data_IF_673111083369
#
_entry.id   IF_673111083369
#
_cell.length_a   1.000
_cell.length_b   1.000
_cell.length_c   1.000
_cell.angle_alpha   90.00
_cell.angle_beta   90.00
_cell.angle_gamma   90.00
#
_symmetry.space_group_name_H-M   'P 1'
#
loop_
_entity.id
_entity.type
_entity.pdbx_description
1 polymer ?
#
# COMPACT_ATOMS: atom_id res chain seq x y z
N UNK A 1 -59.93 -36.52 10.16
CA UNK A 1 -58.65 -36.27 8.99
C UNK A 1 -58.17 -34.84 9.75
N UNK A 2 -56.74 -35.36 9.99
CA UNK A 2 -56.19 -34.27 10.44
C UNK A 2 -55.08 -33.76 9.63
N UNK A 3 -55.56 -32.48 9.58
CA UNK A 3 -54.87 -31.82 8.69
C UNK A 3 -53.17 -30.84 9.85
N UNK A 4 -52.31 -31.31 9.54
CA UNK A 4 -51.48 -31.04 10.27
C UNK A 4 -50.39 -29.71 9.52
N UNK A 5 -50.77 -28.70 10.21
CA UNK A 5 -49.59 -27.62 9.76
C UNK A 5 -48.99 -27.17 10.33
N UNK A 6 -47.49 -27.72 9.34
CA UNK A 6 -45.59 -27.19 9.49
C UNK A 6 -46.01 -26.27 9.57
N UNK A 7 -45.28 -25.39 11.10
CA UNK A 7 -44.90 -24.46 10.96
C UNK A 7 -43.06 -24.44 10.87
N UNK A 8 -42.51 -23.66 9.43
CA UNK A 8 -41.51 -24.04 9.28
C UNK A 8 -40.68 -22.37 9.89
N UNK A 9 -39.95 -22.49 10.98
CA UNK A 9 -39.26 -21.47 11.72
C UNK A 9 -37.71 -21.32 11.05
N UNK A 10 -37.94 -20.34 10.21
CA UNK A 10 -36.43 -19.88 9.50
C UNK A 10 -35.79 -19.19 10.66
N UNK A 11 -34.89 -19.72 11.42
CA UNK A 11 -33.76 -19.43 11.54
C UNK A 11 -33.07 -18.31 10.93
N UNK A 12 -33.21 -17.23 10.73
CA UNK A 12 -32.00 -16.15 9.99
C UNK A 12 -30.79 -16.19 11.37
N UNK A 13 -29.71 -17.12 10.82
CA UNK A 13 -28.72 -16.47 11.65
C UNK A 13 -28.10 -15.57 11.36
N UNK A 14 -28.31 -13.88 11.93
CA UNK A 14 -27.85 -12.87 11.98
C UNK A 14 -26.33 -13.52 12.35
N UNK A 15 -25.44 -13.85 11.66
CA UNK A 15 -24.12 -13.58 11.79
C UNK A 15 -23.86 -11.94 12.04
N UNK A 16 -24.24 -11.44 13.14
CA UNK A 16 -22.93 -10.06 13.59
C UNK A 16 -22.09 -9.67 12.82
N UNK A 17 -21.67 -9.81 11.67
CA UNK A 17 -19.74 -9.28 11.67
C UNK A 17 -19.17 -8.92 12.62
N UNK A 18 -18.18 -9.05 13.17
CA UNK A 18 -17.53 -8.82 14.47
C UNK A 18 -17.44 -7.20 13.90
N UNK A 19 -17.69 -5.91 14.33
CA UNK A 19 -17.36 -4.94 13.80
C UNK A 19 -15.85 -4.47 14.04
N UNK A 20 -15.00 -4.12 13.23
CA UNK A 20 -13.49 -3.65 13.21
C UNK A 20 -12.82 -2.91 13.80
N UNK A 21 -14.21 -2.03 14.01
CA UNK A 21 -13.75 -0.62 14.51
C UNK A 21 -13.96 -0.73 16.51
N UNK A 22 -14.72 -1.52 16.94
CA UNK A 22 -15.13 -2.25 17.95
C UNK A 22 -14.11 -2.91 19.10
N UNK A 23 -13.07 -3.86 17.83
CA UNK A 23 -12.15 -4.18 17.93
C UNK A 23 -10.85 -3.26 18.38
N UNK A 24 -10.77 -2.45 17.38
CA UNK A 24 -9.71 -1.60 17.55
C UNK A 24 -9.99 -0.33 18.69
N UNK A 25 -10.91 -0.04 19.38
CA UNK A 25 -10.86 0.68 20.20
C UNK A 25 -11.20 -0.14 21.32
N UNK A 26 -11.14 -1.93 21.23
CA UNK A 26 -10.95 -2.39 22.45
C UNK A 26 -9.01 -2.28 22.83
N UNK A 27 -8.48 -2.63 21.67
CA UNK A 27 -6.64 -2.36 21.21
C UNK A 27 -6.24 -0.84 21.87
N UNK A 28 -7.33 -0.29 22.00
CA UNK A 28 -6.95 1.21 22.30
C UNK A 28 -6.92 1.35 23.57
N UNK A 29 -8.09 0.89 24.22
CA UNK A 29 -8.69 0.98 26.01
C UNK A 29 -9.80 0.24 26.08
N UNK A 30 -9.50 -0.79 26.55
CA UNK A 30 -10.23 -1.96 27.02
C UNK A 30 -11.55 -1.02 27.54
N UNK A 31 -12.76 -1.72 26.90
CA UNK A 31 -14.15 -0.87 27.14
C UNK A 31 -14.51 -0.02 26.67
N UNK A 32 -13.72 0.54 25.59
CA UNK A 32 -13.53 1.68 24.80
C UNK A 32 -14.47 1.55 23.53
N UNK A 33 -15.11 0.52 23.44
CA UNK A 33 -16.31 0.04 22.60
C UNK A 33 -17.77 0.71 23.30
N UNK A 34 -17.84 0.70 23.72
CA UNK A 34 -18.85 1.03 24.89
C UNK A 34 -19.19 2.67 24.70
N UNK A 35 -18.42 3.20 24.58
CA UNK A 35 -18.45 5.04 24.58
C UNK A 35 -18.49 5.05 23.20
N UNK A 36 -18.87 4.54 22.53
CA UNK A 36 -18.78 5.09 20.92
C UNK A 36 -19.86 4.08 20.34
N UNK A 37 -20.34 4.92 19.37
CA UNK A 37 -21.32 4.40 18.11
C UNK A 37 -21.19 3.59 16.67
N UNK A 38 -20.64 3.52 16.09
CA UNK A 38 -20.30 3.20 14.72
C UNK A 38 -21.17 2.95 14.00
N UNK A 39 -21.51 3.75 12.81
CA UNK A 39 -22.59 3.42 11.57
C UNK A 39 -21.85 3.44 9.95
N UNK A 40 -21.97 2.17 9.36
CA UNK A 40 -21.56 1.97 8.01
C UNK A 40 -22.59 2.85 7.07
N UNK A 41 -22.71 3.93 6.87
CA UNK A 41 -23.50 4.28 5.43
C UNK A 41 -22.95 4.41 3.78
N UNK A 42 -23.71 3.83 3.37
CA UNK A 42 -23.59 4.13 1.71
C UNK A 42 -23.57 5.39 0.93
N UNK A 43 -22.21 5.91 0.71
CA UNK A 43 -21.95 7.09 0.02
C UNK A 43 -20.95 7.10 -1.13
N UNK A 44 -20.96 7.57 -2.14
CA UNK A 44 -19.84 7.50 -3.25
C UNK A 44 -18.79 8.28 -3.41
N UNK A 45 -19.53 9.41 -2.16
CA UNK A 45 -18.03 10.21 -1.64
C UNK A 45 -17.36 9.64 -0.24
N UNK A 46 -16.07 9.71 -0.06
CA UNK A 46 -15.94 9.47 0.84
C UNK A 46 -15.22 10.28 2.51
N UNK A 47 -16.35 9.71 3.55
CA UNK A 47 -16.76 10.81 4.59
C UNK A 47 -16.72 9.94 6.14
N UNK A 48 -16.64 10.72 7.35
CA UNK A 48 -16.88 10.56 8.37
C UNK A 48 -17.40 11.77 9.10
N UNK A 49 -18.49 11.60 10.00
CA UNK A 49 -19.28 12.40 10.61
C UNK A 49 -19.35 12.19 12.12
N UNK A 50 -19.41 13.21 13.45
CA UNK A 50 -19.19 12.83 14.33
C UNK A 50 -20.49 13.89 14.89
N UNK A 51 -21.32 12.99 15.77
CA UNK A 51 -22.44 12.96 16.48
C UNK A 51 -22.61 13.02 17.53
N UNK A 52 -23.56 12.82 18.71
CA UNK A 52 -23.74 12.54 20.02
C UNK A 52 -24.68 12.19 20.28
N UNK A 53 -24.88 10.87 20.82
CA UNK A 53 -26.15 10.04 21.15
C UNK A 53 -26.48 9.48 22.54
N UNK A 54 -26.73 10.39 23.41
CA UNK A 54 -26.79 10.47 24.94
C UNK A 54 -25.29 10.43 25.77
N UNK A 55 -24.73 9.45 25.88
CA UNK A 55 -23.40 9.68 26.55
C UNK A 55 -22.42 9.04 25.70
N UNK A 56 -22.66 8.47 24.25
CA UNK A 56 -21.49 7.88 23.45
C UNK A 56 -21.24 9.18 22.40
N UNK A 57 -20.11 8.72 21.60
CA UNK A 57 -20.18 9.90 20.49
C UNK A 57 -20.07 8.59 19.22
N UNK A 58 -21.14 9.19 18.14
CA UNK A 58 -21.31 8.64 17.01
C UNK A 58 -20.14 8.80 15.93
N UNK A 59 -20.05 8.26 15.62
CA UNK A 59 -19.11 7.94 14.25
C UNK A 59 -19.80 7.43 13.06
N UNK A 60 -20.26 7.85 11.64
CA UNK A 60 -20.49 7.43 11.03
C UNK A 60 -19.50 7.52 9.47
N UNK A 61 -19.43 6.64 8.86
CA UNK A 61 -18.72 6.79 7.39
C UNK A 61 -18.66 5.71 6.73
N UNK A 62 -18.49 5.98 5.57
CA UNK A 62 -19.15 5.45 4.12
C UNK A 62 -18.13 3.82 3.86
N UNK A 63 -16.77 3.78 4.95
CA UNK A 63 -16.08 2.65 4.69
C UNK A 63 -15.57 1.92 6.04
N UNK A 64 -14.83 1.23 6.57
CA UNK A 64 -14.24 1.02 8.49
C UNK A 64 -12.90 1.96 8.46
N UNK A 65 -12.00 2.26 7.22
CA UNK A 65 -11.22 3.07 7.49
C UNK A 65 -11.68 4.58 7.70
N UNK A 66 -12.47 5.07 7.30
CA UNK A 66 -13.02 6.25 7.54
C UNK A 66 -13.86 6.12 8.47
N UNK A 67 -14.61 5.52 9.60
CA UNK A 67 -14.84 5.45 11.21
C UNK A 67 -13.61 5.42 11.65
N UNK A 68 -12.81 4.74 10.78
CA UNK A 68 -11.54 4.88 11.94
C UNK A 68 -10.81 6.52 11.98
N UNK A 69 -10.96 7.26 11.02
CA UNK A 69 -10.16 8.39 10.79
C UNK A 69 -11.22 9.50 11.50
N UNK A 70 -12.60 9.16 11.46
CA UNK A 70 -13.56 10.02 12.76
C UNK A 70 -13.38 9.43 14.07
N UNK A 71 -12.34 8.46 14.29
CA UNK A 71 -12.46 7.90 15.79
C UNK A 71 -11.02 8.93 15.85
N UNK A 72 -9.76 8.84 14.93
CA UNK A 72 -8.34 9.66 15.37
C UNK A 72 -8.74 11.21 15.18
N UNK A 73 -9.92 11.56 14.36
CA UNK A 73 -10.00 13.17 13.99
C UNK A 73 -10.46 13.55 15.84
N UNK A 74 -11.86 12.59 16.64
CA UNK A 74 -12.24 12.49 17.60
C UNK A 74 -11.39 12.97 19.11
N UNK A 75 -10.48 12.29 18.63
CA UNK A 75 -9.61 11.85 20.03
C UNK A 75 -8.38 12.66 19.58
N UNK A 76 -8.17 12.99 18.31
CA UNK A 76 -7.35 14.62 18.40
C UNK A 76 -7.90 15.76 18.90
N UNK A 77 -9.12 16.12 18.24
CA UNK A 77 -9.50 17.38 18.56
C UNK A 77 -10.21 17.81 19.65
N UNK A 78 -11.10 17.02 20.13
CA UNK A 78 -12.19 16.85 21.52
C UNK A 78 -11.39 16.25 22.47
N UNK A 79 -10.76 15.65 22.17
CA UNK A 79 -10.11 14.65 23.86
C UNK A 79 -8.42 14.88 24.00
N UNK A 80 -8.01 15.37 23.22
CA UNK A 80 -7.05 16.35 23.22
C UNK A 80 -5.47 14.91 23.41
N UNK A 81 -5.98 13.90 22.70
CA UNK A 81 -5.34 12.29 22.48
C UNK A 81 -4.80 12.17 21.45
N UNK A 82 -3.86 11.97 21.25
CA UNK A 82 -2.74 12.00 20.33
C UNK A 82 -2.06 10.41 20.16
N UNK A 83 -2.49 9.62 19.05
CA UNK A 83 -2.36 8.47 18.64
C UNK A 83 -1.25 8.37 17.76
N UNK A 84 0.28 7.79 18.20
CA UNK A 84 1.42 7.52 16.85
C UNK A 84 2.33 6.48 16.98
N UNK A 85 3.24 5.69 16.25
CA UNK A 85 3.61 4.94 16.54
C UNK A 85 4.63 4.48 17.96
N UNK A 86 4.76 5.39 18.56
CA UNK A 86 5.15 5.69 19.46
C UNK A 86 3.73 5.40 20.36
N UNK A 87 3.05 5.45 20.68
CA UNK A 87 2.07 5.73 21.57
C UNK A 87 0.38 5.05 20.93
N UNK A 88 0.18 3.65 20.34
CA UNK A 88 -0.91 3.35 20.03
C UNK A 88 -1.87 2.94 20.96
N UNK A 89 -1.74 3.12 21.83
CA UNK A 89 -2.71 2.72 23.50
C UNK A 89 -2.87 3.81 24.08
N UNK A 90 -3.73 4.18 25.15
CA UNK A 90 -4.31 5.42 25.75
C UNK A 90 -5.39 4.95 26.92
N UNK A 91 -5.47 5.78 28.16
CA UNK A 91 -7.12 5.46 28.66
C UNK A 91 -7.64 6.43 28.76
N UNK A 92 -8.90 6.26 28.12
CA UNK A 92 -9.80 7.15 27.99
C UNK A 92 -10.77 7.76 28.78
N UNK A 93 -11.13 9.02 29.48
CA UNK A 93 -11.74 9.26 30.25
C UNK A 93 -12.91 9.02 30.26
N UNK A 94 -13.05 8.99 31.49
CA UNK A 94 -14.79 8.01 32.17
C UNK A 94 -15.67 8.78 31.38
N UNK A 95 -15.74 10.36 31.34
CA UNK A 95 -16.53 11.17 30.30
C UNK A 95 -15.98 11.24 29.22
N UNK A 96 -16.23 11.35 28.27
CA UNK A 96 -15.61 11.78 26.82
C UNK A 96 -16.13 13.41 26.64
N UNK A 97 -15.77 14.43 26.35
CA UNK A 97 -16.12 15.16 25.65
C UNK A 97 -16.69 15.38 24.74
N UNK A 98 -17.91 16.27 24.72
CA UNK A 98 -19.07 16.14 24.09
C UNK A 98 -19.09 16.38 22.84
N UNK A 99 -19.89 15.62 21.81
CA UNK A 99 -19.76 16.51 20.64
C UNK A 99 -21.15 17.43 20.30
N UNK A 100 -20.90 18.84 20.28
CA UNK A 100 -22.33 19.65 20.37
C UNK A 100 -23.16 19.92 19.61
N UNK A 101 -22.45 19.51 18.19
CA UNK A 101 -23.00 19.84 16.77
C UNK A 101 -22.48 18.76 16.12
N UNK A 102 -22.94 18.48 14.89
CA UNK A 102 -22.82 17.45 13.64
C UNK A 102 -21.45 17.84 13.09
N UNK A 103 -20.49 16.98 13.19
CA UNK A 103 -19.32 17.33 12.00
C UNK A 103 -18.43 16.67 11.26
N UNK A 104 -18.86 17.26 10.02
CA UNK A 104 -18.66 16.03 8.72
C UNK A 104 -17.53 16.38 8.00
N UNK A 105 -16.77 15.49 7.52
CA UNK A 105 -15.67 15.83 6.29
C UNK A 105 -15.46 14.77 5.52
N UNK A 106 -15.65 15.55 4.25
CA UNK A 106 -15.53 14.19 2.78
C UNK A 106 -14.36 15.06 2.12
N UNK A 107 -14.23 13.67 1.22
CA UNK A 107 -12.96 13.71 0.52
C UNK A 107 -13.10 12.99 -1.08
N UNK A 108 -12.59 13.53 -1.81
CA UNK A 108 -12.56 12.71 -3.60
C UNK A 108 -11.42 12.15 -3.48
N UNK A 109 -10.02 12.50 -2.60
CA UNK A 109 -9.11 11.67 -2.62
C UNK A 109 -9.38 10.09 -2.28
N UNK A 110 -9.72 8.65 -3.31
CA UNK A 110 -10.46 8.02 -3.02
C UNK A 110 -8.95 6.74 -2.48
N UNK A 111 -8.18 7.51 -2.58
CA UNK A 111 -6.85 6.29 -2.55
C UNK A 111 -5.88 6.95 -1.88
N UNK A 112 -5.46 5.73 -0.31
CA UNK A 112 -4.73 6.53 0.59
C UNK A 112 -3.64 5.24 0.52
N UNK A 113 -2.14 5.26 0.16
CA UNK A 113 -1.55 4.18 -0.13
C UNK A 113 -0.50 4.13 0.94
N UNK A 114 -0.10 3.47 1.21
CA UNK A 114 1.21 3.01 2.51
C UNK A 114 1.91 1.82 2.12
N UNK A 115 3.27 2.15 2.05
CA UNK A 115 4.88 1.41 2.60
C UNK A 115 5.36 1.38 0.55
N UNK A 116 6.26 2.10 0.89
CA UNK A 116 7.64 1.70 -0.09
C UNK A 116 8.13 -0.09 0.49
N UNK A 117 8.44 -0.63 -0.78
CA UNK A 117 9.86 -1.95 -0.20
C UNK A 117 10.26 -1.66 0.99
N UNK A 118 11.64 -0.39 0.47
CA UNK A 118 12.55 0.11 1.39
C UNK A 118 12.06 -0.43 2.79
N UNK A 119 10.88 -0.08 3.38
CA UNK A 119 10.30 -0.56 4.58
C UNK A 119 10.72 -1.61 5.15
N UNK A 120 9.88 -2.68 3.87
CA UNK A 120 9.57 -4.19 4.75
C UNK A 120 11.12 -4.58 4.94
N UNK A 121 12.39 -4.19 4.95
CA UNK A 121 13.76 -3.91 5.11
C UNK A 121 14.29 -3.32 6.59
N UNK A 122 13.81 -2.05 6.11
CA UNK A 122 14.67 -1.15 7.08
C UNK A 122 14.36 -0.91 8.68
N UNK A 123 12.45 -1.10 8.45
CA UNK A 123 11.99 -1.34 9.49
C UNK A 123 10.97 -2.79 10.09
N UNK A 124 10.71 -3.38 9.00
CA UNK A 124 9.63 -4.59 9.13
C UNK A 124 10.82 -5.93 9.13
N UNK A 125 11.54 -5.90 8.93
CA UNK A 125 12.23 -7.41 8.46
C UNK A 125 12.05 -8.09 9.49
N UNK A 126 11.84 -7.47 10.33
CA UNK A 126 12.09 -8.78 12.00
C UNK A 126 10.28 -8.52 12.19
N UNK A 127 9.53 -7.87 12.34
CA UNK A 127 8.32 -7.79 12.81
C UNK A 127 7.34 -8.84 12.87
N UNK A 128 6.71 -9.36 14.02
CA UNK A 128 5.77 -10.14 14.22
C UNK A 128 4.54 -9.98 13.85
N UNK A 129 3.57 -10.88 14.04
CA UNK A 129 2.03 -10.99 14.09
C UNK A 129 1.03 -9.19 15.24
N UNK A 130 1.90 -8.99 16.40
CA UNK A 130 1.40 -8.18 17.45
C UNK A 130 1.74 -7.25 16.70
N UNK A 131 3.10 -6.58 15.78
CA UNK A 131 3.32 -5.43 15.62
C UNK A 131 2.83 -5.19 14.49
N UNK A 132 2.98 -5.88 13.45
CA UNK A 132 1.96 -5.71 12.27
C UNK A 132 0.58 -5.40 12.61
N UNK A 133 0.05 -6.09 13.56
CA UNK A 133 -1.54 -5.94 14.13
C UNK A 133 -1.87 -4.19 14.59
N UNK A 134 -0.68 -3.97 14.99
CA UNK A 134 -0.62 -2.11 15.54
C UNK A 134 -0.43 -1.70 14.30
N UNK A 135 0.30 -1.53 12.95
CA UNK A 135 0.26 -1.13 12.55
C UNK A 135 -0.39 -1.00 11.43
N UNK A 136 -1.18 -2.22 11.00
CA UNK A 136 -2.48 -1.76 10.54
C UNK A 136 -4.00 -1.15 11.35
N UNK A 137 -3.56 -1.29 12.64
CA UNK A 137 -4.83 0.05 13.21
C UNK A 137 -4.10 1.54 13.19
N UNK A 138 -2.73 1.73 12.95
CA UNK A 138 -2.23 2.84 12.40
C UNK A 138 -2.43 3.19 11.22
N UNK A 139 -2.76 2.45 10.23
CA UNK A 139 -2.97 2.38 8.69
C UNK A 139 -4.49 2.99 8.83
N UNK A 140 -5.38 2.27 9.48
CA UNK A 140 -6.92 2.72 9.63
C UNK A 140 -6.93 3.85 10.03
N UNK A 141 -6.42 4.61 11.17
CA UNK A 141 -6.52 5.50 12.18
C UNK A 141 -5.97 6.59 10.93
N UNK A 142 -5.17 6.58 10.11
CA UNK A 142 -4.18 7.70 9.29
C UNK A 142 -4.85 7.12 7.79
N UNK A 143 -6.33 7.04 7.59
CA UNK A 143 -7.06 6.29 6.44
C UNK A 143 -6.99 5.95 5.07
N UNK A 144 -5.24 5.23 5.63
CA UNK A 144 -4.86 4.23 4.53
C UNK A 144 -5.79 3.05 4.27
N UNK A 145 -5.99 3.04 2.92
CA UNK A 145 -7.10 1.91 2.38
C UNK A 145 -5.89 0.97 1.43
N UNK A 146 -4.73 1.67 0.54
CA UNK A 146 -4.22 0.39 -0.26
C UNK A 146 -2.95 0.52 -0.15
N UNK A 147 -2.48 -0.61 1.08
CA UNK A 147 -1.39 -1.04 1.83
C UNK A 147 -0.65 -1.80 0.87
N UNK A 148 0.79 -1.76 0.15
CA UNK A 148 1.64 -2.68 -0.27
C UNK A 148 1.80 -4.05 0.80
N UNK A 149 1.16 -4.86 0.15
CA UNK A 149 1.43 -6.29 1.13
C UNK A 149 2.10 -7.17 0.65
N UNK A 150 3.68 -7.31 1.06
CA UNK A 150 4.90 -7.94 0.14
C UNK A 150 5.59 -9.07 1.24
N UNK A 151 4.97 -9.45 1.75
CA UNK A 151 5.60 -10.26 2.91
C UNK A 151 5.07 -11.48 2.56
N UNK A 152 6.20 -12.20 2.26
CA UNK A 152 6.16 -13.95 1.94
C UNK A 152 5.86 -13.58 0.54
N UNK A 153 6.44 -12.97 -0.42
CA UNK A 153 7.01 -12.95 -1.53
C UNK A 153 7.77 -13.90 -2.33
N UNK A 154 8.57 -13.96 -1.30
CA UNK A 154 9.80 -14.58 -1.64
C UNK A 154 9.03 -16.39 -1.07
N UNK A 155 7.92 -16.57 -0.70
CA UNK A 155 7.47 -18.26 -0.51
C UNK A 155 6.82 -17.98 -2.01
N UNK A 156 6.44 -17.59 -2.64
CA UNK A 156 5.74 -17.76 -4.34
C UNK A 156 6.90 -17.85 -5.07
N UNK A 157 8.20 -17.33 -5.03
CA UNK A 157 9.37 -17.23 -5.66
C UNK A 157 9.73 -18.52 -6.01
N UNK A 158 10.13 -19.30 -4.55
CA UNK A 158 10.53 -20.87 -3.46
C UNK A 158 9.86 -21.42 -4.58
N UNK A 159 8.50 -21.25 -4.42
CA UNK A 159 7.64 -22.69 -5.20
C UNK A 159 7.47 -22.46 -6.45
N UNK A 160 7.71 -21.58 -7.31
CA UNK A 160 8.09 -21.18 -8.52
C UNK A 160 8.89 -22.07 -9.04
N UNK A 161 10.28 -21.57 -8.09
CA UNK A 161 11.60 -22.08 -8.94
C UNK A 161 11.98 -23.62 -8.98
N UNK A 162 11.27 -23.94 -7.83
CA UNK A 162 10.76 -25.27 -7.37
C UNK A 162 10.47 -26.10 -8.30
N UNK A 163 9.43 -25.39 -9.16
CA UNK A 163 8.67 -26.14 -10.15
C UNK A 163 9.45 -26.14 -11.32
N UNK A 164 10.23 -24.81 -11.57
CA UNK A 164 11.11 -24.60 -12.88
C UNK A 164 12.43 -25.25 -13.08
N UNK A 165 12.58 -26.30 -11.76
CA UNK A 165 13.30 -27.25 -11.65
C UNK A 165 15.27 -26.60 -10.62
N UNK A 166 15.07 -25.59 -10.26
CA UNK A 166 15.59 -25.35 -9.41
C UNK A 166 15.84 -26.43 -7.74
N UNK A 167 16.94 -26.57 -7.30
CA UNK A 167 17.09 -27.07 -6.22
C UNK A 167 16.87 -26.27 -5.44
N UNK A 168 16.83 -26.25 -3.45
CA UNK A 168 16.46 -25.60 -2.60
C UNK A 168 18.36 -25.01 -2.33
N UNK A 169 19.36 -24.98 -2.92
CA UNK A 169 20.75 -24.27 -2.65
C UNK A 169 20.37 -23.43 -3.56
N UNK A 170 19.93 -24.00 -4.99
CA UNK A 170 20.12 -22.50 -5.87
C UNK A 170 19.30 -21.86 -5.61
N UNK A 171 18.40 -22.11 -4.81
CA UNK A 171 17.06 -20.91 -4.31
C UNK A 171 17.99 -20.03 -3.31
N UNK A 172 18.61 -20.77 -2.58
CA UNK A 172 19.58 -20.22 -1.35
C UNK A 172 20.62 -19.14 -1.80
N UNK A 173 20.92 -19.12 -3.56
CA UNK A 173 21.84 -18.42 -3.72
C UNK A 173 20.94 -17.00 -4.24
N UNK A 174 19.91 -17.42 -5.12
CA UNK A 174 19.00 -16.03 -5.47
C UNK A 174 17.87 -15.68 -4.66
N UNK A 175 17.64 -15.73 -3.41
CA UNK A 175 16.37 -15.27 -2.47
C UNK A 175 17.63 -14.85 -1.36
N UNK A 176 17.50 -12.92 -1.59
CA UNK A 176 17.74 -12.20 -0.28
C UNK A 176 17.18 -12.67 0.81
N UNK A 177 18.46 -12.49 2.07
CA UNK A 177 18.14 -12.88 3.37
C UNK A 177 17.35 -11.70 3.98
N UNK A 178 16.43 -11.62 4.88
CA UNK A 178 15.51 -10.84 5.63
C UNK A 178 15.39 -9.72 5.44
N UNK A 179 16.43 -8.56 5.37
CA UNK A 179 17.32 -7.61 6.03
C UNK A 179 17.52 -7.07 4.47
N UNK A 180 17.48 -7.95 3.13
CA UNK A 180 17.72 -7.59 2.23
C UNK A 180 16.79 -7.94 0.93
N UNK A 181 15.40 -8.74 1.73
CA UNK A 181 14.06 -8.30 0.85
C UNK A 181 13.74 -7.57 -0.44
N UNK A 182 13.59 -6.41 0.40
CA UNK A 182 13.08 -4.90 -0.40
C UNK A 182 13.75 -4.82 -1.51
N UNK A 183 15.44 -5.06 -1.96
CA UNK A 183 16.17 -4.80 -3.07
C UNK A 183 16.32 -6.03 -4.28
N UNK A 184 15.83 -7.20 -3.47
CA UNK A 184 15.62 -8.40 -4.32
C UNK A 184 14.63 -8.55 -4.96
N UNK A 185 13.00 -8.03 -4.21
CA UNK A 185 12.31 -7.61 -4.90
C UNK A 185 12.38 -6.93 -5.76
N UNK A 186 12.64 -5.71 -5.66
CA UNK A 186 13.06 -4.71 -6.58
C UNK A 186 14.03 -4.69 -7.78
N UNK A 187 14.38 -6.15 -8.01
CA UNK A 187 15.97 -6.69 -8.67
C UNK A 187 17.11 -5.94 -8.98
N UNK A 188 17.62 -5.78 -7.90
CA UNK A 188 18.57 -4.92 -7.36
C UNK A 188 19.61 -6.03 -6.83
N UNK A 189 19.48 -7.07 -6.24
CA UNK A 189 20.48 -7.86 -5.53
C UNK A 189 20.00 -9.59 -5.34
N UNK A 190 21.14 -10.27 -5.47
CA UNK A 190 20.61 -11.82 -5.70
C UNK A 190 21.63 -12.19 -4.00
N UNK A 191 21.06 -13.05 -2.82
CA UNK A 191 21.07 -14.25 -2.25
C UNK A 191 21.78 -13.56 -1.43
N UNK A 192 22.24 -12.07 -0.85
CA UNK A 192 22.95 -11.51 0.15
C UNK A 192 21.83 -11.67 1.53
N UNK A 193 22.94 -12.05 2.69
CA UNK A 193 22.43 -12.43 3.71
C UNK A 193 21.58 -13.82 4.11
N UNK A 194 21.48 -14.53 2.91
CA UNK A 194 20.66 -16.25 3.01
C UNK A 194 21.89 -16.59 3.22
N UNK A 195 21.34 -18.03 3.18
CA UNK A 195 19.89 -18.40 2.54
C UNK A 195 18.80 -18.97 3.45
N UNK A 196 17.56 -18.67 3.07
CA UNK A 196 16.72 -18.70 4.51
C UNK A 196 16.22 -20.23 4.93
N UNK A 197 15.84 -20.00 5.51
CA UNK A 197 15.60 -21.66 6.12
C UNK A 197 14.06 -21.80 6.14
N UNK A 198 13.80 -22.96 5.64
CA UNK A 198 12.36 -23.49 6.06
C UNK A 198 11.46 -22.68 6.94
N UNK A 199 11.80 -22.80 7.88
CA UNK A 199 10.85 -21.89 8.96
C UNK A 199 10.85 -20.70 8.52
N UNK A 200 11.60 -20.01 8.09
CA UNK A 200 11.33 -18.79 7.76
C UNK A 200 9.93 -18.80 6.52
N UNK A 201 10.21 -19.15 5.52
CA UNK A 201 9.12 -19.27 4.30
C UNK A 201 7.70 -19.75 4.98
N UNK A 202 7.80 -21.03 5.64
CA UNK A 202 6.64 -20.88 6.65
C UNK A 202 6.05 -19.88 7.79
N UNK A 203 7.08 -19.62 8.29
CA UNK A 203 6.46 -18.21 8.86
C UNK A 203 5.75 -17.03 8.28
N UNK A 204 6.61 -16.52 7.29
CA UNK A 204 6.38 -15.36 6.09
C UNK A 204 4.63 -15.90 5.31
N UNK A 205 4.62 -17.27 5.27
CA UNK A 205 3.65 -17.24 4.84
C UNK A 205 2.08 -17.25 5.61
N UNK A 206 2.38 -18.01 6.58
CA UNK A 206 1.30 -17.67 8.02
C UNK A 206 1.67 -16.64 8.54
N UNK A 207 2.66 -15.18 8.42
CA UNK A 207 2.09 -13.82 8.70
C UNK A 207 1.25 -12.89 7.51
N UNK A 208 1.56 -13.61 6.48
CA UNK A 208 0.82 -12.42 5.02
C UNK A 208 -0.89 -12.94 5.49
N UNK A 209 -0.98 -14.29 5.65
CA UNK A 209 -2.40 -15.03 6.12
C UNK A 209 -2.90 -13.64 6.55
N UNK A 210 -2.31 -13.41 7.86
CA UNK A 210 -3.04 -12.47 8.80
C UNK A 210 -3.24 -11.08 8.57
N UNK A 211 -2.11 -10.64 7.76
CA UNK A 211 -2.16 -9.56 7.60
C UNK A 211 -3.31 -9.32 6.49
N UNK A 212 -3.30 -10.16 5.31
CA UNK A 212 -4.13 -10.17 4.58
C UNK A 212 -5.67 -9.85 5.23
N UNK A 213 -5.41 -10.83 6.02
CA UNK A 213 -6.88 -10.59 6.76
C UNK A 213 -7.84 -9.66 7.62
N UNK A 214 -6.63 -9.31 7.74
CA UNK A 214 -6.82 -7.84 8.99
C UNK A 214 -7.18 -6.62 8.44
N UNK A 215 -6.29 -6.25 7.00
CA UNK A 215 -6.43 -4.98 5.66
C UNK A 215 -8.39 -5.47 5.24
N UNK A 216 -8.53 -6.75 4.79
CA UNK A 216 -10.00 -6.86 4.85
C UNK A 216 -10.71 -6.71 5.54
N UNK A 217 -10.84 -6.90 6.82
CA UNK A 217 -11.42 -6.87 7.74
C UNK A 217 -11.96 -5.64 7.77
N UNK A 218 -11.17 -4.38 7.72
CA UNK A 218 -11.10 -2.85 7.16
C UNK A 218 -11.50 -2.82 6.44
N UNK A 219 -11.80 -3.43 5.24
CA UNK A 219 -12.16 -3.29 3.99
C UNK A 219 -10.97 -2.31 3.11
N UNK A 220 -9.32 -2.56 3.50
CA UNK A 220 -8.40 -2.31 2.71
C UNK A 220 -8.60 -2.69 1.52
N UNK A 221 -7.87 -2.65 0.63
CA UNK A 221 -7.70 -3.13 -0.84
C UNK A 221 -5.88 -3.92 -0.88
N UNK A 222 -5.47 -4.69 -0.42
CA UNK A 222 -3.84 -4.98 -0.47
C UNK A 222 -2.99 -4.91 -1.93
N UNK A 223 -2.25 -4.32 -1.52
CA UNK A 223 -1.59 -4.18 -3.10
C UNK A 223 -0.26 -5.30 -3.11
N UNK A 224 -0.72 -6.43 -4.41
CA UNK A 224 0.40 -7.81 -3.82
C UNK A 224 1.16 -7.25 -4.70
N UNK A 225 2.59 -7.89 -4.43
CA UNK A 225 3.61 -8.18 -5.33
C UNK A 225 3.15 -8.80 -6.75
N UNK A 226 3.31 -7.95 -7.97
CA UNK A 226 3.59 -8.72 -9.76
C UNK A 226 4.73 -8.90 -10.34
N UNK A 227 4.55 -9.81 -11.24
CA UNK A 227 5.97 -10.49 -12.11
C UNK A 227 6.39 -9.31 -12.90
N UNK A 228 7.30 -8.83 -13.31
CA UNK A 228 8.01 -7.85 -14.17
C UNK A 228 9.07 -8.88 -14.91
N UNK A 229 9.03 -9.98 -14.53
CA UNK A 229 10.11 -10.45 -15.64
C UNK A 229 11.83 -10.64 -15.04
N UNK A 230 11.61 -10.46 -13.78
CA UNK A 230 13.03 -10.94 -13.05
C UNK A 230 13.22 -12.48 -13.15
N UNK A 231 14.19 -12.90 -13.10
CA UNK A 231 14.71 -14.30 -13.10
C UNK A 231 16.35 -14.64 -12.78
N UNK A 232 16.61 -15.14 -11.73
CA UNK A 232 17.82 -15.45 -11.43
C UNK A 232 18.71 -15.03 -12.80
N UNK A 233 20.17 -15.05 -12.33
CA UNK A 233 21.07 -14.25 -13.47
C UNK A 233 21.67 -15.88 -14.49
N UNK A 234 21.65 -16.75 -13.39
CA UNK A 234 21.29 -18.04 -14.39
C UNK A 234 20.53 -18.57 -15.28
N UNK A 235 19.56 -18.01 -15.02
CA UNK A 235 18.64 -18.41 -16.02
C UNK A 235 18.66 -19.20 -17.01
N UNK A 236 19.45 -18.11 -18.07
CA UNK A 236 19.69 -18.32 -19.34
C UNK A 236 20.69 -19.65 -19.21
N UNK A 237 21.59 -20.04 -18.71
CA UNK A 237 22.02 -21.47 -18.86
C UNK A 237 21.26 -22.60 -17.84
N UNK A 238 20.65 -22.38 -17.06
CA UNK A 238 20.10 -23.11 -15.83
C UNK A 238 18.78 -23.81 -17.16
N UNK A 239 17.76 -22.82 -17.46
CA UNK A 239 16.79 -22.91 -18.07
C UNK A 239 16.41 -22.73 -19.73
N UNK A 240 17.87 -22.61 -20.25
CA UNK A 240 17.63 -22.19 -21.73
C UNK A 240 16.95 -20.47 -22.02
N UNK A 241 16.42 -19.74 -21.19
CA UNK A 241 15.67 -18.63 -21.26
C UNK A 241 16.39 -16.86 -22.16
N UNK A 242 15.77 -16.96 -23.06
CA UNK A 242 15.92 -15.19 -23.67
C UNK A 242 16.17 -13.99 -22.46
N UNK A 243 17.01 -14.06 -21.58
CA UNK A 243 17.20 -12.81 -20.35
C UNK A 243 18.40 -12.41 -21.10
N UNK A 244 18.10 -10.62 -20.62
CA UNK A 244 19.11 -9.75 -20.47
C UNK A 244 19.67 -9.71 -19.39
N UNK A 245 21.16 -9.99 -19.64
CA UNK A 245 22.09 -9.78 -17.89
C UNK A 245 21.59 -8.76 -17.42
N UNK A 246 21.62 -8.41 -15.86
CA UNK A 246 21.02 -7.58 -15.22
C UNK A 246 22.17 -6.12 -14.60
N UNK A 247 23.14 -7.30 -14.62
CA UNK A 247 24.26 -6.62 -14.06
C UNK A 247 24.83 -6.20 -13.04
N UNK A 248 25.44 -5.26 -12.26
CA UNK A 248 25.67 -5.02 -11.18
C UNK A 248 25.14 -3.64 -10.51
N UNK A 249 24.68 -3.55 -9.40
CA UNK A 249 23.89 -2.55 -8.35
C UNK A 249 24.97 -2.57 -7.47
N UNK A 250 25.94 -1.40 -6.87
CA UNK A 250 26.33 -1.15 -6.21
C UNK A 250 27.39 -2.14 -5.16
N UNK A 251 27.96 -2.94 -6.38
CA UNK A 251 28.48 -3.78 -6.31
C UNK A 251 28.16 -5.30 -6.18
N UNK A 252 27.08 -5.66 -6.42
CA UNK A 252 25.80 -6.56 -6.08
C UNK A 252 25.53 -7.15 -7.43
N UNK A 253 25.22 -8.38 -7.55
CA UNK A 253 24.78 -9.25 -9.06
C UNK A 253 23.07 -8.81 -8.82
N UNK A 254 23.01 -8.28 -9.87
CA UNK A 254 21.14 -8.15 -9.90
C UNK A 254 20.88 -9.77 -10.96
N UNK A 255 19.74 -9.91 -10.43
CA UNK A 255 18.58 -10.77 -11.81
C UNK A 255 18.83 -10.42 -12.62
N UNK A 256 18.36 -11.84 -13.86
CA UNK A 256 18.49 -11.17 -15.36
C UNK A 256 16.74 -11.00 -15.62
N UNK A 257 16.84 -10.42 -16.37
CA UNK A 257 15.77 -9.50 -16.98
C UNK A 257 14.68 -10.74 -18.08
N UNK A 258 13.98 -11.34 -17.72
CA UNK A 258 13.32 -12.37 -18.91
C UNK A 258 12.35 -11.08 -20.14
N UNK A 259 12.99 -11.69 -21.37
CA UNK A 259 12.71 -10.96 -22.67
C UNK A 259 11.18 -11.22 -22.91
N UNK A 260 10.50 -10.22 -23.26
CA UNK A 260 9.37 -9.89 -23.51
C UNK A 260 8.80 -10.44 -24.87
N UNK A 261 9.82 -10.91 -25.30
CA UNK A 261 9.36 -12.19 -26.37
C UNK A 261 9.92 -13.40 -26.65
N UNK A 262 10.87 -13.67 -25.62
CA UNK A 262 11.21 -15.42 -24.84
C UNK A 262 9.40 -16.34 -25.21
N UNK A 263 9.37 -17.13 -25.64
CA UNK A 263 8.62 -17.80 -25.87
C UNK A 263 7.62 -18.62 -24.84
N UNK A 264 8.29 -18.98 -23.73
CA UNK A 264 7.91 -18.99 -21.93
C UNK A 264 7.82 -18.01 -21.23
N UNK A 265 7.95 -16.81 -21.69
CA UNK A 265 7.52 -15.25 -20.72
C UNK A 265 6.22 -15.32 -20.34
N UNK A 266 5.29 -15.65 -21.29
CA UNK A 266 3.76 -16.25 -20.37
C UNK A 266 3.25 -17.19 -19.44
N UNK A 267 4.22 -18.36 -20.10
CA UNK A 267 3.82 -19.49 -18.87
C UNK A 267 4.80 -19.14 -17.64
N UNK A 268 5.93 -18.34 -17.77
CA UNK A 268 6.83 -18.13 -16.24
C UNK A 268 5.80 -17.31 -15.35
N UNK A 269 5.16 -16.09 -16.20
CA UNK A 269 4.06 -15.01 -15.33
C UNK A 269 3.07 -16.19 -15.11
N UNK A 270 2.27 -16.58 -15.62
CA UNK A 270 1.61 -17.54 -15.17
C UNK A 270 1.54 -18.26 -14.27
N UNK A 271 2.77 -18.85 -13.81
CA UNK A 271 2.71 -19.69 -13.29
C UNK A 271 3.65 -19.11 -12.04
N UNK A 272 4.12 -17.94 -12.08
CA UNK A 272 4.42 -16.85 -10.47
C UNK A 272 2.56 -16.19 -10.43
N UNK A 273 2.30 -16.02 -11.45
CA UNK A 273 0.39 -15.44 -10.64
C UNK A 273 -0.12 -16.49 -10.37
N UNK A 274 -0.01 -17.69 -10.43
CA UNK A 274 -0.80 -19.22 -9.92
C UNK A 274 -0.22 -19.66 -8.12
N UNK A 275 1.17 -18.91 -8.44
CA UNK A 275 1.60 -19.71 -6.72
C UNK A 275 0.97 -18.58 -5.89
N UNK A 276 1.36 -17.20 -6.25
CA UNK A 276 0.78 -16.02 -5.60
C UNK A 276 -0.47 -15.98 -5.34
N UNK A 277 -1.89 -16.17 -6.17
CA UNK A 277 -2.74 -16.59 -6.01
C UNK A 277 -3.42 -17.53 -5.23
N UNK A 278 -2.80 -18.82 -5.33
CA UNK A 278 -3.08 -19.53 -4.30
C UNK A 278 -2.46 -19.97 -2.71
N UNK A 279 -1.68 -18.96 -2.37
CA UNK A 279 -1.46 -18.55 -1.09
C UNK A 279 -1.94 -17.30 -0.39
N UNK A 280 -2.02 -16.52 -1.33
CA UNK A 280 -2.60 -15.07 -0.85
C UNK A 280 -4.07 -14.52 -1.33
N UNK A 281 -4.80 -15.12 -2.73
CA UNK A 281 -5.90 -15.13 -3.13
C UNK A 281 -5.70 -14.09 -4.53
N UNK A 282 -6.51 -13.29 -4.97
CA UNK A 282 -6.67 -12.17 -5.86
C UNK A 282 -6.91 -10.67 -5.58
N UNK A 283 -5.73 -10.28 -5.90
CA UNK A 283 -5.81 -8.48 -5.77
C UNK A 283 -6.27 -7.64 -6.95
N UNK A 284 -6.58 -6.57 -7.07
CA UNK A 284 -7.09 -5.52 -7.69
C UNK A 284 -5.54 -4.45 -8.05
N UNK A 285 -5.12 -5.07 -7.24
CA UNK A 285 -3.84 -4.20 -7.33
C UNK A 285 -2.22 -4.78 -7.27
N UNK A 286 -1.57 -4.55 -8.09
CA UNK A 286 -0.11 -5.19 -8.28
C UNK A 286 0.83 -4.25 -8.19
N UNK A 287 1.66 -4.49 -7.89
CA UNK A 287 3.30 -3.10 -7.69
C UNK A 287 3.98 -4.10 -7.81
N UNK A 288 5.29 -3.73 -9.06
CA UNK A 288 6.25 -3.62 -9.67
C UNK A 288 6.81 -3.21 -10.01
N UNK A 289 8.24 -2.89 -10.50
CA UNK A 289 9.14 -1.80 -10.99
C UNK A 289 9.89 -2.75 -12.08
N UNK A 290 9.83 -2.86 -13.31
CA UNK A 290 11.00 -3.14 -14.24
C UNK A 290 12.26 -2.13 -14.36
N UNK A 291 12.93 -2.66 -14.15
CA UNK A 291 14.49 -1.50 -14.03
C UNK A 291 14.83 -0.39 -13.59
N UNK A 292 14.46 -0.98 -12.53
CA UNK A 292 14.38 -0.30 -10.69
C UNK A 292 16.00 0.53 -10.86
N UNK A 293 16.33 1.64 -10.74
CA UNK A 293 17.77 2.27 -10.49
C UNK A 293 18.55 1.64 -11.84
N UNK A 294 17.52 1.55 -12.72
CA UNK A 294 18.66 1.32 -13.93
C UNK A 294 18.90 2.43 -15.13
N UNK A 295 19.76 2.56 -15.99
CA UNK A 295 19.95 3.67 -16.70
C UNK A 295 19.12 2.80 -18.01
N UNK A 296 18.45 3.93 -19.04
CA UNK A 296 17.73 3.08 -20.30
C UNK A 296 19.02 2.46 -20.99
N UNK A 297 18.22 1.57 -21.70
CA UNK A 297 18.68 0.76 -22.37
C UNK A 297 17.92 0.57 -23.65
N UNK A 298 19.03 0.97 -24.91
CA UNK A 298 18.20 0.70 -26.50
C UNK A 298 18.19 -0.81 -26.69
N UNK A 299 18.80 -1.65 -26.19
CA UNK A 299 18.12 -2.98 -26.68
C UNK A 299 16.85 -3.66 -26.06
N UNK A 300 16.04 -2.68 -25.12
CA UNK A 300 15.10 -3.27 -24.48
C UNK A 300 13.64 -2.41 -24.86
N UNK A 301 12.69 -3.36 -25.56
CA UNK A 301 11.52 -2.95 -25.93
C UNK A 301 11.01 -2.88 -24.69
N UNK A 302 10.94 -1.70 -24.55
CA UNK A 302 10.34 -1.02 -23.43
C UNK A 302 8.60 -1.12 -23.26
N UNK A 303 8.49 -0.67 -24.98
CA UNK A 303 6.77 -0.05 -24.78
C UNK A 303 6.13 -1.99 -25.01
N UNK A 304 7.07 -3.16 -25.45
CA UNK A 304 6.78 -4.53 -25.62
C UNK A 304 6.70 -4.69 -24.01
N UNK A 305 7.60 -4.51 -23.24
CA UNK A 305 7.63 -5.03 -22.03
C UNK A 305 6.68 -4.40 -20.82
N UNK A 306 6.14 -3.24 -21.43
CA UNK A 306 5.07 -2.89 -20.25
C UNK A 306 3.40 -3.30 -21.04
N UNK A 307 3.28 -3.53 -21.95
CA UNK A 307 1.99 -4.33 -23.07
C UNK A 307 2.37 -5.37 -22.00
N UNK A 308 3.67 -6.48 -22.28
CA UNK A 308 3.39 -7.66 -21.46
C UNK A 308 3.10 -7.90 -19.86
N UNK A 309 3.57 -6.98 -19.19
CA UNK A 309 4.11 -6.76 -18.05
C UNK A 309 1.88 -6.75 -17.31
N UNK A 310 1.64 -5.70 -18.53
CA UNK A 310 0.18 -5.71 -17.97
C UNK A 310 -1.01 -6.92 -18.59
N UNK A 311 -0.57 -7.76 -19.53
CA UNK A 311 -1.34 -8.72 -20.32
C UNK A 311 -1.56 -10.00 -19.10
N UNK A 312 -0.03 -10.17 -18.28
CA UNK A 312 0.09 -11.17 -17.30
C UNK A 312 -0.82 -10.56 -16.23
N UNK A 313 -0.63 -9.94 -16.08
CA UNK A 313 -1.75 -9.07 -15.02
C UNK A 313 -3.53 -9.29 -15.14
N UNK A 314 -3.41 -8.94 -16.35
CA UNK A 314 -4.80 -8.67 -17.08
C UNK A 314 -5.59 -10.44 -17.01
N UNK A 315 -4.71 -11.27 -17.04
CA UNK A 315 -4.92 -12.81 -17.48
C UNK A 315 -5.48 -13.03 -16.33
N UNK A 316 -4.83 -12.31 -15.04
CA UNK A 316 -5.19 -13.30 -13.51
C UNK A 316 -6.64 -12.57 -13.19
N UNK A 317 -6.47 -10.93 -13.00
CA UNK A 317 -7.53 -10.47 -12.88
C UNK A 317 -7.41 -9.63 -13.80
N UNK A 318 -8.99 -9.39 -14.53
CA UNK A 318 -8.92 -8.33 -15.80
C UNK A 318 -9.67 -6.77 -15.39
N UNK A 319 -9.98 -6.53 -13.73
CA UNK A 319 -9.74 -5.68 -13.20
C UNK A 319 -8.22 -5.22 -12.74
N UNK A 320 -7.21 -5.80 -12.72
CA UNK A 320 -6.08 -5.25 -12.65
C UNK A 320 -5.53 -4.59 -12.67
N UNK A 321 -5.17 -3.00 -11.91
CA UNK A 321 -4.39 -2.21 -11.67
C UNK A 321 -2.95 -2.23 -11.26
N UNK A 322 -2.16 -1.59 -12.09
CA UNK A 322 -0.51 -1.75 -11.95
C UNK A 322 -0.11 -0.52 -10.90
N UNK A 323 0.24 -0.30 -9.94
CA UNK A 323 0.95 0.20 -9.06
C UNK A 323 2.51 0.39 -9.84
N UNK A 324 2.87 1.70 -9.74
CA UNK A 324 4.45 1.46 -9.89
C UNK A 324 5.05 2.78 -9.57
N UNK A 325 6.13 3.11 -8.99
CA UNK A 325 7.20 3.75 -8.45
C UNK A 325 7.24 4.53 -9.70
N UNK A 326 7.08 6.08 -8.94
CA UNK A 326 7.18 7.26 -9.93
C UNK A 326 8.89 8.10 -8.94
N UNK A 327 10.02 6.98 -9.11
CA UNK A 327 11.21 7.66 -9.44
C UNK A 327 12.31 7.98 -10.30
N UNK A 328 12.96 9.05 -10.64
CA UNK A 328 13.97 9.06 -11.24
C UNK A 328 13.11 8.56 -13.11
N UNK A 329 13.67 7.60 -13.39
CA UNK A 329 13.15 7.12 -15.05
C UNK A 329 12.12 6.50 -15.23
N UNK A 330 11.52 5.89 -14.10
CA UNK A 330 10.48 5.12 -13.68
C UNK A 330 9.16 5.70 -13.53
N UNK A 331 7.96 5.49 -13.70
CA UNK A 331 7.58 4.51 -15.32
C UNK A 331 8.39 5.49 -16.60
N UNK A 332 8.88 4.62 -17.17
CA UNK A 332 9.49 5.46 -18.55
C UNK A 332 8.37 5.36 -19.57
N UNK A 333 8.10 6.83 -19.72
CA UNK A 333 7.48 6.88 -21.15
C UNK A 333 7.32 5.90 -22.17
N UNK A 334 8.09 5.57 -22.55
CA UNK A 334 8.02 4.83 -23.61
C UNK A 334 7.01 3.50 -23.09
N UNK A 335 7.08 2.64 -21.88
CA UNK A 335 6.73 1.64 -21.34
C UNK A 335 5.37 1.91 -21.02
N UNK A 336 4.67 3.00 -20.84
CA UNK A 336 3.25 2.92 -20.31
C UNK A 336 2.74 4.06 -20.97
N UNK A 337 3.48 4.54 -22.39
CA UNK A 337 2.38 5.54 -23.38
C UNK A 337 1.01 4.97 -23.93
N UNK A 338 0.78 3.19 -24.31
CA UNK A 338 0.03 2.37 -24.44
C UNK A 338 -1.38 1.90 -23.68
N UNK A 339 -1.17 2.66 -22.48
CA UNK A 339 -1.67 1.70 -21.06
C UNK A 339 -3.18 3.08 -21.41
N UNK A 340 -4.73 2.46 -21.26
CA UNK A 340 -5.50 2.81 -20.74
C UNK A 340 -4.85 3.63 -19.23
N UNK A 341 -6.18 4.93 -19.64
CA UNK A 341 -6.38 5.44 -17.80
C UNK A 341 -7.24 4.26 -16.84
N UNK A 342 -6.55 4.10 -15.79
CA UNK A 342 -7.22 3.11 -14.74
C UNK A 342 -6.76 1.74 -14.83
N UNK A 343 -5.39 1.64 -15.77
CA UNK A 343 -4.97 0.22 -15.40
C UNK A 343 -3.60 1.08 -15.02
N UNK A 344 -3.11 1.87 -14.52
CA UNK A 344 -1.82 2.18 -14.47
C UNK A 344 -1.59 3.65 -13.08
N UNK A 345 -1.06 3.30 -11.93
CA UNK A 345 -1.57 4.39 -10.48
C UNK A 345 0.22 4.18 -10.30
N UNK A 346 0.40 5.31 -10.37
CA UNK A 346 1.84 6.01 -10.18
C UNK A 346 1.96 6.57 -8.81
N UNK A 347 2.63 6.34 -8.15
CA UNK A 347 3.24 7.11 -6.88
C UNK A 347 4.10 7.87 -7.37
N UNK A 348 3.76 9.20 -7.12
CA UNK A 348 4.60 9.86 -7.42
C UNK A 348 5.47 10.31 -6.24
N UNK A 349 6.82 8.92 -5.93
CA UNK A 349 6.90 8.71 -4.76
C UNK A 349 7.98 10.14 -3.38
N UNK A 350 8.07 10.99 -4.12
CA UNK A 350 9.24 11.87 -3.34
C UNK A 350 8.38 13.63 -3.74
N UNK A 351 6.74 13.42 -3.83
CA UNK A 351 6.07 14.72 -4.09
C UNK A 351 6.20 15.73 -3.63
N UNK A 352 6.33 15.85 -1.98
CA UNK A 352 6.67 16.90 -0.80
C UNK A 352 8.30 17.56 -1.30
N UNK A 353 8.85 16.66 -2.05
CA UNK A 353 10.46 17.42 -2.20
C UNK A 353 10.80 17.58 -3.71
N UNK A 354 10.69 16.61 -4.26
CA UNK A 354 11.02 16.40 -6.03
C UNK A 354 9.86 16.16 -6.84
N UNK A 355 8.71 16.50 -6.75
CA UNK A 355 7.52 16.35 -7.58
C UNK A 355 7.33 16.20 -8.90
N UNK A 356 7.03 15.25 -9.40
CA UNK A 356 7.41 15.06 -10.95
C UNK A 356 6.00 15.76 -12.19
N UNK A 357 4.76 16.16 -11.13
CA UNK A 357 3.34 16.22 -11.84
C UNK A 357 3.62 17.57 -11.90
N UNK A 358 4.48 18.39 -12.35
CA UNK A 358 4.92 19.82 -13.17
C UNK A 358 4.58 20.97 -12.63
N UNK A 359 5.13 21.06 -11.56
CA UNK A 359 5.26 22.24 -10.74
C UNK A 359 6.96 22.19 -10.42
N UNK A 360 7.49 23.49 -10.58
CA UNK A 360 8.87 23.14 -10.34
C UNK A 360 9.87 22.17 -9.73
N UNK A 361 10.40 21.67 -10.80
CA UNK A 361 11.15 20.25 -9.72
C UNK A 361 12.52 20.02 -10.75
N UNK A 362 13.59 19.63 -10.29
CA UNK A 362 14.46 19.07 -11.09
C UNK A 362 13.82 17.51 -11.53
N UNK A 363 13.09 16.74 -11.01
CA UNK A 363 12.09 15.80 -11.69
C UNK A 363 11.20 15.86 -12.39
N UNK A 364 10.58 17.71 -12.68
CA UNK A 364 9.26 17.68 -13.31
C UNK A 364 9.44 17.09 -14.84
N UNK A 365 8.34 16.53 -14.59
CA UNK A 365 8.03 16.44 -16.44
C UNK A 365 6.59 17.09 -16.58
N UNK A 366 6.85 17.67 -17.75
CA UNK A 366 6.09 18.53 -18.64
C UNK A 366 4.50 18.15 -18.54
N UNK A 367 4.42 17.34 -19.29
CA UNK A 367 3.00 16.42 -19.00
C UNK A 367 2.58 15.58 -17.98
N UNK A 368 3.58 15.75 -16.44
CA UNK A 368 3.16 14.72 -15.18
C UNK A 368 3.43 13.86 -16.00
N UNK A 369 2.16 12.77 -15.58
CA UNK A 369 1.65 11.20 -16.04
C UNK A 369 0.71 11.38 -17.01
N UNK A 370 0.79 12.55 -18.10
CA UNK A 370 -0.33 12.21 -19.00
C UNK A 370 -1.80 11.83 -18.83
N UNK A 371 -1.95 10.82 -19.02
CA UNK A 371 -3.86 10.19 -18.46
C UNK A 371 -3.50 8.96 -17.77
N UNK A 372 -2.25 9.07 -16.84
CA UNK A 372 -2.34 7.73 -16.29
C UNK A 372 -2.93 8.38 -14.74
N UNK A 373 -3.74 7.72 -13.76
CA UNK A 373 -3.85 7.88 -12.31
C UNK A 373 -2.76 8.16 -11.56
N UNK A 374 -2.53 8.92 -10.62
CA UNK A 374 -0.95 9.09 -9.49
C UNK A 374 -2.01 9.32 -8.23
N UNK A 375 -0.89 9.23 -7.47
CA UNK A 375 -0.79 9.68 -6.02
C UNK A 375 -0.02 11.23 -5.40
N UNK A 376 -0.36 11.92 -4.95
CA UNK A 376 1.18 12.34 -4.62
C UNK A 376 1.47 11.65 -2.77
N UNK A 377 2.55 11.41 -3.12
CA UNK A 377 3.26 10.35 -2.06
C UNK A 377 4.01 11.66 -1.27
N UNK A 378 4.18 11.39 -0.06
CA UNK A 378 5.11 11.64 1.22
C UNK A 378 6.56 10.69 0.90
N UNK A 379 7.62 10.75 0.92
CA UNK A 379 8.76 10.18 1.03
C UNK A 379 9.25 10.00 2.91
N UNK A 380 9.69 11.48 2.57
CA UNK A 380 10.01 12.06 4.30
C UNK A 380 11.37 10.93 5.10
N UNK A 381 12.03 9.71 4.91
CA UNK A 381 13.03 8.91 5.25
C UNK A 381 13.48 8.01 4.61
N UNK A 382 15.00 8.26 4.54
CA UNK A 382 15.88 7.30 3.83
C UNK A 382 16.73 6.44 4.07
N UNK A 383 16.98 5.31 4.33
CA UNK A 383 17.71 4.60 5.10
C UNK A 383 17.04 3.85 6.06
N UNK A 384 15.79 4.71 6.81
CA UNK A 384 15.26 4.70 8.48
C UNK A 384 16.30 5.50 9.36
N UNK A 385 17.15 6.43 8.45
CA UNK A 385 18.03 7.54 9.31
C UNK A 385 17.47 8.16 10.34
N UNK A 386 17.82 8.55 11.68
CA UNK A 386 16.83 8.98 12.64
C UNK A 386 17.93 10.57 12.66
N UNK A 387 17.22 11.62 12.59
CA UNK A 387 17.28 12.77 12.64
C UNK A 387 15.91 13.66 12.53
N UNK A 388 15.71 15.06 13.24
CA UNK A 388 14.96 15.73 13.52
C UNK A 388 14.48 16.67 11.65
N UNK A 389 13.71 15.72 10.67
CA UNK A 389 13.40 16.12 9.54
C UNK A 389 12.24 16.42 9.62
N UNK A 390 12.02 17.51 8.34
CA UNK A 390 10.35 17.64 8.23
C UNK A 390 10.64 18.45 6.83
N UNK A 391 10.11 18.62 5.60
CA UNK A 391 9.55 19.85 4.97
C UNK A 391 8.55 20.00 5.05
N UNK A 392 7.50 20.68 5.64
CA UNK A 392 6.10 21.01 6.06
C UNK A 392 5.40 21.87 5.06
N UNK A 393 6.51 22.80 4.90
CA UNK A 393 5.96 24.04 4.26
C UNK A 393 5.82 23.61 2.95
N UNK A 394 6.68 23.25 2.42
CA UNK A 394 6.88 22.27 1.07
C UNK A 394 5.81 21.45 0.75
N UNK A 395 5.92 20.18 1.85
CA UNK A 395 4.65 19.16 1.69
C UNK A 395 3.31 20.61 1.06
N UNK A 396 2.89 21.11 2.43
CA UNK A 396 1.68 21.69 2.36
C UNK A 396 1.98 22.74 0.39
N UNK A 397 2.64 23.58 0.35
CA UNK A 397 2.68 24.40 -1.08
C UNK A 397 2.22 23.01 -1.52
N UNK A 398 3.20 22.21 -2.15
CA UNK A 398 3.12 21.31 -3.03
C UNK A 398 1.91 20.53 -3.24
N UNK A 399 1.22 19.80 -2.26
CA UNK A 399 -0.24 19.28 -2.03
C UNK A 399 -1.29 20.25 -2.37
N UNK A 400 -1.04 22.07 -1.60
CA UNK A 400 -2.13 22.74 -2.21
C UNK A 400 -2.40 23.28 -3.86
N UNK A 401 -0.56 23.12 -4.76
CA UNK A 401 -0.32 23.17 -5.82
C UNK A 401 -1.39 21.69 -6.68
N UNK A 402 -1.66 20.93 -6.18
CA UNK A 402 -2.31 20.10 -6.74
C UNK A 402 -4.32 20.55 -6.94
N UNK A 403 -4.28 21.49 -6.50
CA UNK A 403 -5.58 21.77 -6.51
C UNK A 403 -5.80 22.87 -7.54
N UNK A 404 -5.02 23.21 -8.08
CA UNK A 404 -4.89 23.91 -9.11
C UNK A 404 -5.51 23.45 -10.06
N UNK A 405 -6.30 23.42 -10.79
CA UNK A 405 -7.08 22.73 -12.23
C UNK A 405 -6.19 22.77 -13.33
N UNK A 406 -5.60 21.48 -13.40
CA UNK A 406 -4.46 21.71 -14.49
C UNK A 406 -4.50 20.15 -14.90
N UNK A 407 -4.16 19.71 -16.57
CA UNK A 407 -4.30 18.55 -17.38
C UNK A 407 -3.55 17.45 -16.57
N UNK A 408 -2.22 18.24 -15.84
CA UNK A 408 -1.41 17.14 -14.73
C UNK A 408 -2.18 16.80 -13.38
N UNK A 409 -3.19 17.45 -12.98
CA UNK A 409 -3.42 17.68 -11.49
C UNK A 409 -5.14 16.65 -11.84
N UNK A 410 -5.38 16.43 -12.83
CA UNK A 410 -6.73 15.75 -13.26
C UNK A 410 -6.88 14.63 -12.78
N UNK A 411 -5.62 13.55 -12.70
CA UNK A 411 -6.04 12.50 -12.39
C UNK A 411 -5.53 11.76 -11.03
N UNK A 412 -4.83 12.93 -10.22
CA UNK A 412 -4.57 13.10 -8.68
C UNK A 412 -5.71 11.89 -8.25
N UNK A 413 -5.30 11.01 -7.63
CA UNK A 413 -6.37 10.02 -6.86
C UNK A 413 -6.35 9.82 -5.43
N UNK A 414 -5.66 10.60 -4.89
CA UNK A 414 -4.98 10.33 -3.53
C UNK A 414 -3.65 10.82 -3.06
N UNK A 415 -3.00 10.40 -1.86
CA UNK A 415 -2.10 10.21 -1.48
C UNK A 415 -1.43 8.93 -0.56
N UNK A 416 -0.08 8.93 -0.76
CA UNK A 416 0.49 8.06 0.03
C UNK A 416 1.82 8.25 0.91
N UNK A 417 1.61 7.24 1.74
CA UNK A 417 3.29 7.28 2.38
C UNK A 417 4.53 6.12 1.70
N UNK A 418 5.42 6.67 1.59
CA UNK A 418 6.48 6.07 0.56
C UNK A 418 7.76 6.39 1.46
N UNK A 419 7.52 6.26 2.32
CA UNK A 419 9.24 6.14 3.60
C UNK A 419 9.77 5.08 3.56
N UNK A 420 11.51 4.97 2.92
CA UNK A 420 11.96 4.15 3.51
C UNK A 420 12.36 3.47 4.67
N UNK A 421 12.13 4.46 5.72
CA UNK A 421 12.13 3.81 7.28
C UNK A 421 10.75 4.23 8.06
N UNK A 422 10.08 3.89 8.80
CA UNK A 422 8.99 4.47 9.42
C UNK A 422 9.46 4.48 11.00
N UNK A 423 8.37 4.64 12.13
CA UNK A 423 9.07 5.06 13.68
C UNK A 423 9.73 6.44 13.59
N UNK A 424 9.63 7.15 13.21
CA UNK A 424 10.43 8.62 13.13
C UNK A 424 9.50 10.02 12.93
N UNK A 425 10.13 11.23 13.29
CA UNK A 425 9.08 12.37 12.60
C UNK A 425 7.91 12.30 12.69
N UNK A 426 7.07 11.56 13.30
CA UNK A 426 5.61 10.86 13.31
C UNK A 426 4.85 12.62 13.18
N UNK A 427 5.45 13.59 13.37
CA UNK A 427 4.30 15.13 12.90
C UNK A 427 4.25 14.82 11.26
N UNK A 428 5.51 14.78 10.37
CA UNK A 428 5.20 14.34 9.17
C UNK A 428 3.74 14.06 9.06
N UNK A 429 3.92 12.70 8.70
CA UNK A 429 3.07 11.83 8.70
C UNK A 429 1.59 12.04 9.41
N UNK A 430 1.22 12.44 10.55
CA UNK A 430 0.29 13.25 10.94
C UNK A 430 -0.40 14.15 10.21
N UNK A 431 0.71 14.93 9.52
CA UNK A 431 0.41 16.54 8.50
C UNK A 431 -0.06 15.95 7.47
N UNK A 432 1.06 14.95 6.82
CA UNK A 432 0.22 14.17 5.33
C UNK A 432 -1.00 13.65 5.77
N UNK A 433 -1.14 13.13 7.04
CA UNK A 433 -2.94 12.24 6.77
C UNK A 433 -3.91 13.68 6.82
N UNK A 434 -4.11 14.79 7.01
CA UNK A 434 -4.65 16.32 7.76
C UNK A 434 -5.70 16.38 5.99
N UNK A 435 -4.55 16.62 4.95
CA UNK A 435 -5.14 17.63 4.23
C UNK A 435 -6.39 16.71 2.79
N UNK A 436 -6.75 15.15 3.01
CA UNK A 436 -8.05 14.84 2.01
C UNK A 436 -8.94 15.51 2.94
N UNK A 437 -8.68 15.62 4.35
CA UNK A 437 -9.96 15.56 5.28
C UNK A 437 -10.37 17.60 5.85
N UNK A 438 -9.12 18.30 5.54
CA UNK A 438 -9.25 19.82 6.00
C UNK A 438 -10.37 20.29 5.06
N UNK A 439 -11.05 19.84 4.08
CA UNK A 439 -11.75 20.90 2.94
C UNK A 439 -12.87 21.18 3.59
N UNK A 440 -13.58 20.99 4.88
CA UNK A 440 -14.54 21.71 5.54
C UNK A 440 -14.15 22.53 6.76
N UNK A 441 -12.93 22.48 6.98
CA UNK A 441 -12.15 22.82 7.82
C UNK A 441 -11.85 24.25 8.04
N UNK A 442 -11.61 24.95 6.87
CA UNK A 442 -10.99 25.92 6.10
C UNK A 442 -12.07 27.23 7.24
N UNK A 443 -12.86 27.26 7.66
CA UNK A 443 -14.13 27.51 8.22
C UNK A 443 -13.87 28.06 9.74
N UNK A 444 -13.40 27.09 10.34
CA UNK A 444 -12.79 26.90 11.91
C UNK A 444 -11.29 27.01 12.29
N UNK A 445 -10.77 26.51 11.48
CA UNK A 445 -9.07 27.19 11.93
C UNK A 445 -8.18 27.96 10.90
N UNK A 446 -8.17 28.96 11.81
CA UNK A 446 -8.05 30.41 11.82
C UNK A 446 -6.76 30.80 10.44
N UNK A 447 -6.12 29.59 9.78
CA UNK A 447 -4.92 29.41 9.17
C UNK A 447 -5.57 30.42 7.64
N UNK A 448 -5.83 32.13 7.57
CA UNK A 448 -5.52 32.73 7.79
C UNK A 448 -4.25 33.13 6.94
N UNK A 449 -3.80 32.88 5.68
CA UNK A 449 -2.52 33.06 4.95
C UNK A 449 -1.38 32.60 5.25
N UNK A 450 -1.43 30.88 4.29
CA UNK A 450 -0.02 30.68 3.91
C UNK A 450 -0.51 30.18 2.25
#
# INVERSE_FOLDING_TARGET
MRTIITLFFCLIAVISSANPIDNLLERIDKGASKKFKTELIQSPTDFFELSQEGNRIVIKGNTWVNIAVGLNWYLKYYAGIHLTWNNMNTHLPASLPRVTSPERHATDLKLRYDFNYCTFSYSMAFWDWKRWQTEIDWMALHGVNLPLAIVGEEVAWRNMLLKLGYTKEEIGKFIAGPAFLAWWEMNNLEGWGGPLPDSWYNQQEALQKKILKRMHEYGMQPVLPGFCGMMPHDAKAKLGLNVTDGGIWNGYTRPANLSPTDAHSDKIADLYYAELTNLYGKANYYSMDPFHETNDDEAIDYSKAGRKVMEAMKRVNPNATWVIQGWTENPRPQMIKNMKNGDLLVLDLFSECRPMFGIPSIWKREKGYEQHDWLFCMLENFGANVGLHGRMDLLLHNFYSTKQSSPNTQHLKGIGFTMEGSENNPVMFELMSEPPCARSARKKIGLKGM
#
